data_IF_822904236929
#
_entry.id   IF_822904236929
#
_cell.length_a   1.000
_cell.length_b   1.000
_cell.length_c   1.000
_cell.angle_alpha   90.00
_cell.angle_beta   90.00
_cell.angle_gamma   90.00
#
_symmetry.space_group_name_H-M   'P 1'
#
loop_
_entity.id
_entity.type
_entity.pdbx_description
1 polymer ?
#
# COMPACT_ATOMS: atom_id res chain seq x y z
N UNK A 1 -19.64 1.58 26.50
CA UNK A 1 -18.87 1.95 24.94
C UNK A 1 -18.91 1.30 24.25
N UNK A 2 -19.63 1.55 23.04
CA UNK A 2 -19.76 0.81 22.04
C UNK A 2 -18.56 0.39 21.43
N UNK A 3 -18.08 -1.10 21.38
CA UNK A 3 -17.13 -1.47 20.37
C UNK A 3 -17.52 -1.74 19.50
N UNK A 4 -17.73 -0.50 18.59
CA UNK A 4 -17.93 -0.46 17.23
C UNK A 4 -16.93 -1.83 16.53
N UNK A 5 -17.61 -2.73 15.53
CA UNK A 5 -16.78 -3.55 14.94
C UNK A 5 -15.81 -3.13 13.88
N UNK A 6 -14.67 -3.28 14.17
CA UNK A 6 -13.85 -2.86 12.79
C UNK A 6 -14.25 -3.47 11.73
N UNK A 7 -15.22 -2.65 11.09
CA UNK A 7 -15.57 -3.28 9.76
C UNK A 7 -14.46 -3.56 8.66
N UNK A 8 -14.84 -4.81 8.36
CA UNK A 8 -13.87 -5.49 7.17
C UNK A 8 -14.74 -5.17 6.18
N UNK A 9 -13.21 -4.46 5.56
CA UNK A 9 -13.54 -4.10 4.33
C UNK A 9 -13.49 -5.29 3.14
N UNK A 10 -14.29 -5.99 3.27
CA UNK A 10 -14.02 -7.31 2.44
C UNK A 10 -15.30 -6.79 1.49
N UNK A 11 -14.73 -6.96 0.20
CA UNK A 11 -15.43 -6.42 -1.03
C UNK A 11 -15.97 -8.04 -1.14
N UNK A 12 -17.83 -8.28 -1.56
CA UNK A 12 -18.13 -9.15 -1.77
C UNK A 12 -17.38 -9.39 -3.27
N UNK A 13 -17.68 -10.75 -3.41
CA UNK A 13 -16.73 -11.16 -4.82
C UNK A 13 -17.76 -10.97 -6.53
N UNK A 14 -18.82 -10.44 -6.24
CA UNK A 14 -20.16 -10.02 -7.34
C UNK A 14 -19.07 -8.24 -7.52
N UNK A 15 -18.67 -7.63 -6.48
CA UNK A 15 -18.16 -6.24 -6.51
C UNK A 15 -16.83 -6.34 -6.89
N UNK A 16 -16.19 -7.09 -6.50
CA UNK A 16 -14.60 -7.78 -6.82
C UNK A 16 -14.53 -7.96 -8.36
N UNK A 17 -15.72 -8.78 -8.65
CA UNK A 17 -15.55 -9.11 -10.24
C UNK A 17 -16.20 -8.02 -11.14
N UNK A 18 -16.99 -7.84 -10.33
CA UNK A 18 -17.16 -5.85 -11.44
C UNK A 18 -16.37 -4.80 -11.51
N UNK A 19 -15.44 -4.87 -10.21
CA UNK A 19 -14.38 -3.98 -10.44
C UNK A 19 -13.47 -4.15 -11.45
N UNK A 20 -12.56 -5.70 -11.41
CA UNK A 20 -11.95 -6.04 -11.99
C UNK A 20 -12.31 -6.19 -13.78
N UNK A 21 -13.67 -6.12 -13.93
CA UNK A 21 -13.93 -6.19 -15.38
C UNK A 21 -14.16 -4.87 -15.86
N UNK A 22 -14.29 -3.98 -15.00
CA UNK A 22 -14.69 -2.66 -15.39
C UNK A 22 -13.14 -1.90 -15.53
N UNK A 23 -12.12 -2.16 -14.98
CA UNK A 23 -10.78 -1.62 -14.72
C UNK A 23 -9.74 -2.17 -16.10
N UNK A 24 -10.31 -3.51 -16.08
CA UNK A 24 -9.45 -4.22 -17.12
C UNK A 24 -9.87 -3.58 -18.41
N UNK A 25 -11.23 -3.40 -19.28
CA UNK A 25 -12.02 -2.59 -19.98
C UNK A 25 -11.17 -1.14 -20.47
N UNK A 26 -11.13 -0.61 -18.88
CA UNK A 26 -10.81 1.13 -18.64
C UNK A 26 -9.18 1.48 -19.05
N UNK A 27 -8.45 -0.11 -18.50
CA UNK A 27 -7.16 0.03 -19.44
C UNK A 27 -7.19 -0.12 -21.00
N UNK A 28 -7.52 -1.15 -21.01
CA UNK A 28 -7.52 -2.11 -22.91
C UNK A 28 -8.06 -0.91 -23.63
N UNK A 29 -9.35 0.19 -23.23
CA UNK A 29 -9.42 1.66 -24.04
C UNK A 29 -8.76 2.48 -23.66
N UNK A 30 -7.64 2.40 -23.29
CA UNK A 30 -6.80 3.38 -23.33
C UNK A 30 -6.98 5.09 -22.13
N UNK A 31 -7.55 3.98 -20.83
CA UNK A 31 -7.95 5.15 -20.02
C UNK A 31 -8.67 6.28 -20.71
N UNK A 32 -10.58 6.12 -20.95
CA UNK A 32 -11.12 7.03 -22.06
C UNK A 32 -11.80 8.27 -20.80
N UNK A 33 -11.64 7.50 -19.31
CA UNK A 33 -12.30 8.52 -18.53
C UNK A 33 -11.52 8.56 -17.22
N UNK A 34 -11.00 10.05 -17.21
CA UNK A 34 -10.27 10.45 -15.58
C UNK A 34 -10.97 9.57 -14.10
N UNK A 35 -12.12 9.58 -13.57
CA UNK A 35 -12.32 9.59 -12.42
C UNK A 35 -13.23 7.73 -12.66
N UNK A 36 -12.83 6.63 -13.16
CA UNK A 36 -13.01 5.42 -13.25
C UNK A 36 -13.73 4.59 -11.90
N UNK A 37 -13.06 5.25 -10.93
CA UNK A 37 -13.55 4.97 -9.55
C UNK A 37 -15.01 5.56 -9.19
N UNK A 38 -15.48 6.72 -9.62
CA UNK A 38 -16.75 7.43 -9.31
C UNK A 38 -17.25 6.75 -10.01
N UNK A 39 -17.51 5.87 -11.39
CA UNK A 39 -18.11 5.51 -12.15
C UNK A 39 -18.30 4.10 -11.52
N UNK A 40 -17.60 3.21 -10.80
CA UNK A 40 -17.41 2.26 -10.34
C UNK A 40 -18.73 2.27 -8.85
N UNK A 41 -18.27 3.94 -8.30
CA UNK A 41 -19.10 3.47 -7.24
C UNK A 41 -20.87 3.93 -7.37
N UNK A 42 -21.17 4.49 -8.48
CA UNK A 42 -23.12 4.49 -8.94
C UNK A 42 -23.16 2.68 -9.23
N UNK A 43 -22.00 1.88 -8.98
CA UNK A 43 -22.83 -0.13 -9.67
C UNK A 43 -22.54 -0.70 -8.67
N UNK A 44 -21.83 -0.44 -7.16
CA UNK A 44 -21.76 -1.19 -6.36
C UNK A 44 -21.60 -0.46 -4.78
N UNK A 45 -21.89 -0.85 -3.61
CA UNK A 45 -22.01 -0.34 -2.42
C UNK A 45 -20.83 0.70 -2.01
N UNK A 46 -20.21 0.61 -2.67
CA UNK A 46 -18.47 0.90 -2.05
C UNK A 46 -18.35 2.69 -2.61
N UNK A 47 -17.63 3.46 -1.63
CA UNK A 47 -17.41 4.84 -2.24
C UNK A 47 -16.34 4.29 -3.27
N UNK A 48 -15.76 5.59 -4.34
CA UNK A 48 -14.53 5.79 -4.88
C UNK A 48 -13.19 5.79 -4.08
N UNK A 49 -13.29 6.16 -2.88
CA UNK A 49 -11.86 5.91 -1.83
C UNK A 49 -11.92 4.51 -1.73
N UNK A 50 -13.32 4.00 -1.38
CA UNK A 50 -12.54 2.43 -0.61
C UNK A 50 -12.01 1.16 -2.18
N UNK A 51 -12.89 1.58 -3.40
CA UNK A 51 -12.59 1.46 -4.21
C UNK A 51 -11.48 0.86 -5.16
N UNK A 52 -11.06 2.64 -4.85
CA UNK A 52 -9.65 2.69 -5.06
C UNK A 52 -8.68 2.44 -4.32
N UNK A 53 -8.99 2.35 -2.88
CA UNK A 53 -7.91 1.81 -2.19
C UNK A 53 -7.96 0.65 -2.35
N UNK A 54 -8.72 -0.32 -2.65
CA UNK A 54 -8.50 -1.79 -2.89
C UNK A 54 -8.17 -2.10 -4.22
N UNK A 55 -8.47 -1.44 -4.91
CA UNK A 55 -7.54 -1.62 -6.33
C UNK A 55 -6.46 -1.75 -6.17
N UNK A 56 -5.57 -0.54 -5.74
CA UNK A 56 -4.28 -0.31 -5.19
C UNK A 56 -3.54 -1.12 -4.33
N UNK A 57 -4.30 -2.14 -3.52
CA UNK A 57 -3.80 -2.79 -2.89
C UNK A 57 -3.57 -4.30 -2.85
N UNK A 58 -5.02 -4.49 -3.57
CA UNK A 58 -5.24 -6.16 -3.30
C UNK A 58 -5.73 -6.62 -4.38
N UNK A 59 -6.42 -5.98 -5.70
CA UNK A 59 -7.53 -6.39 -6.80
C UNK A 59 -6.48 -6.27 -8.16
N UNK A 60 -5.74 -4.93 -7.86
CA UNK A 60 -4.96 -4.80 -9.97
C UNK A 60 -4.44 -6.69 -9.94
N UNK A 61 -4.60 -6.71 -11.01
CA UNK A 61 -3.93 -8.00 -11.44
C UNK A 61 -2.29 -7.32 -11.42
N UNK A 62 -1.71 -6.27 -11.65
CA UNK A 62 -0.37 -6.04 -11.71
C UNK A 62 0.29 -5.83 -10.56
N UNK A 63 -0.39 -5.85 -9.37
CA UNK A 63 0.49 -6.01 -8.03
C UNK A 63 0.95 -7.32 -7.74
N UNK A 64 2.39 -6.34 -7.84
CA UNK A 64 3.47 -7.90 -6.99
C UNK A 64 3.63 -7.25 -5.51
N UNK A 65 2.69 -8.61 -5.20
CA UNK A 65 1.91 -8.20 -3.64
C UNK A 65 2.82 -9.01 -3.15
N UNK A 66 3.70 -8.59 -1.80
CA UNK A 66 4.63 -9.31 -0.88
C UNK A 66 4.48 -10.28 -0.18
N UNK A 67 3.03 -10.87 -0.17
CA UNK A 67 2.50 -13.22 -0.08
C UNK A 67 3.55 -13.57 -1.25
N UNK A 68 3.81 -13.08 -2.35
CA UNK A 68 3.07 -13.78 -3.43
C UNK A 68 4.81 -13.74 -4.08
N UNK A 69 5.40 -12.58 -4.16
CA UNK A 69 6.60 -12.40 -4.30
C UNK A 69 7.07 -11.37 -3.46
N UNK A 70 8.47 -11.77 -2.61
CA UNK A 70 8.94 -10.86 -1.76
C UNK A 70 9.01 -9.95 -1.99
N UNK A 71 9.68 -9.09 -1.27
CA UNK A 71 10.72 -7.88 -1.28
C UNK A 71 12.51 -8.34 -1.65
N UNK A 72 12.92 -7.91 -2.61
CA UNK A 72 14.41 -8.34 -2.83
C UNK A 72 15.09 -7.05 -1.73
N UNK A 73 16.02 -7.53 -1.45
CA UNK A 73 17.41 -6.69 -0.55
C UNK A 73 17.26 -5.40 -0.73
N UNK A 74 17.45 -4.86 -2.26
CA UNK A 74 17.63 -3.97 -3.21
C UNK A 74 16.30 -3.03 -3.23
N UNK A 75 15.31 -3.41 -2.89
CA UNK A 75 13.63 -2.93 -2.99
C UNK A 75 14.00 -2.88 -1.70
N UNK A 76 14.33 -3.67 -0.38
CA UNK A 76 14.16 -2.59 1.10
C UNK A 76 15.22 -1.51 1.22
N UNK A 77 16.07 -1.68 1.05
CA UNK A 77 17.36 -1.01 1.21
C UNK A 77 17.00 0.54 0.30
N UNK A 78 16.54 0.55 -0.78
CA UNK A 78 16.22 1.74 -1.25
C UNK A 78 14.74 2.49 -0.90
N UNK A 79 13.47 1.53 -0.60
CA UNK A 79 12.36 1.64 0.31
C UNK A 79 12.99 2.86 2.13
N UNK A 80 14.05 1.60 2.64
CA UNK A 80 14.12 2.56 4.07
C UNK A 80 15.07 3.88 3.50
N UNK A 81 16.41 4.16 3.15
CA UNK A 81 17.19 4.93 2.34
C UNK A 81 15.88 6.11 1.87
N UNK A 82 14.95 6.18 0.81
CA UNK A 82 14.47 6.89 0.49
C UNK A 82 12.99 7.57 1.83
N UNK A 83 12.93 6.67 2.73
CA UNK A 83 11.87 7.24 3.42
C UNK A 83 12.79 7.94 4.50
N UNK A 84 14.13 7.41 5.25
CA UNK A 84 14.44 7.77 6.27
C UNK A 84 15.31 9.47 5.68
N UNK A 85 15.28 9.72 4.37
CA UNK A 85 15.83 10.83 3.52
C UNK A 85 14.26 11.94 3.57
N UNK A 86 13.48 11.06 3.30
CA UNK A 86 12.28 12.40 3.48
C UNK A 86 11.43 12.29 4.58
N UNK A 87 11.78 11.75 5.30
CA UNK A 87 11.53 11.92 7.14
C UNK A 87 12.47 12.92 7.71
N UNK A 88 13.77 12.76 7.02
CA UNK A 88 14.91 14.00 7.83
C UNK A 88 14.80 15.51 6.76
N UNK A 89 14.66 15.43 5.61
CA UNK A 89 13.97 16.74 4.58
C UNK A 89 12.83 17.24 4.83
N UNK A 90 12.01 16.29 5.12
CA UNK A 90 10.41 16.61 5.99
C UNK A 90 9.87 16.29 6.93
N UNK A 91 9.13 17.22 7.96
CA UNK A 91 8.55 16.94 9.05
C UNK A 91 7.08 16.25 8.55
N UNK A 92 6.66 16.40 7.22
CA UNK A 92 5.95 15.97 6.71
C UNK A 92 5.43 14.22 6.83
N UNK A 93 3.89 13.75 6.10
CA UNK A 93 3.73 12.41 5.88
C UNK A 93 4.11 11.60 4.51
N UNK A 94 5.02 10.72 4.84
CA UNK A 94 5.30 9.99 3.81
C UNK A 94 4.22 10.06 2.53
N UNK A 95 4.84 10.73 1.15
CA UNK A 95 3.94 10.41 0.26
C UNK A 95 3.96 8.43 -0.55
N UNK A 96 3.36 8.08 0.18
CA UNK A 96 3.39 6.40 -0.30
C UNK A 96 3.50 6.02 -1.82
N UNK A 97 1.98 6.85 -2.29
CA UNK A 97 2.03 6.98 -3.71
C UNK A 97 3.36 7.05 -4.63
N UNK A 98 4.07 8.33 -4.07
CA UNK A 98 4.96 8.80 -5.12
C UNK A 98 5.97 7.47 -4.80
N UNK A 99 6.33 7.03 -3.38
CA UNK A 99 7.60 6.25 -3.50
C UNK A 99 7.12 4.90 -4.09
N UNK A 100 5.70 4.40 -4.34
CA UNK A 100 5.01 3.02 -5.36
C UNK A 100 5.37 4.03 -6.77
N UNK A 101 5.60 4.37 -6.94
CA UNK A 101 5.71 4.86 -8.67
C UNK A 101 7.80 5.16 -8.59
N UNK A 102 8.01 5.63 -8.11
CA UNK A 102 9.69 5.14 -8.08
C UNK A 102 10.17 3.53 -8.01
N UNK A 103 9.69 2.91 -6.86
CA UNK A 103 9.77 1.71 -7.11
C UNK A 103 9.69 1.09 -8.37
N UNK A 104 8.32 0.99 -9.22
CA UNK A 104 7.55 0.87 -10.43
C UNK A 104 8.68 0.99 -11.01
N UNK A 105 9.22 2.03 -11.00
CA UNK A 105 10.58 2.88 -12.35
C UNK A 105 11.98 2.19 -11.88
N UNK A 106 12.49 2.18 -11.30
CA UNK A 106 13.61 1.68 -10.60
C UNK A 106 13.60 -0.09 -10.75
N UNK A 107 12.92 -0.73 -10.24
CA UNK A 107 12.62 -2.52 -9.90
C UNK A 107 11.52 -3.15 -11.05
N UNK A 108 10.85 -2.16 -11.77
CA UNK A 108 9.52 -2.68 -13.15
C UNK A 108 8.21 -3.43 -12.35
N UNK A 109 8.54 -3.72 -10.58
CA UNK A 109 7.92 -3.89 -9.98
C UNK A 109 6.36 -2.38 -9.00
N UNK A 110 5.05 -3.27 -9.60
CA UNK A 110 3.85 -2.50 -8.99
C UNK A 110 3.75 -3.13 -7.66
N UNK A 111 4.63 -2.51 -6.38
CA UNK A 111 4.43 -2.75 -4.89
C UNK A 111 2.99 -2.43 -4.46
N UNK A 112 2.25 -2.98 -3.99
CA UNK A 112 1.35 -2.83 -2.73
C UNK A 112 1.48 -1.54 -2.23
N UNK A 113 0.54 -0.60 -1.72
CA UNK A 113 1.36 0.71 -0.71
C UNK A 113 0.91 0.02 0.45
N UNK A 114 0.19 -0.74 1.16
CA UNK A 114 0.07 -1.28 2.46
C UNK A 114 1.29 -2.69 2.67
N UNK A 115 1.61 -3.09 1.47
CA UNK A 115 2.80 -3.50 1.82
C UNK A 115 4.43 -2.61 1.81
N UNK A 116 4.40 -1.86 1.15
CA UNK A 116 5.45 -0.99 1.72
C UNK A 116 5.43 -0.16 3.07
N UNK A 117 4.28 -0.17 3.02
CA UNK A 117 3.87 0.81 4.65
C UNK A 117 4.39 -0.56 5.42
N UNK A 118 3.55 -1.65 5.80
CA UNK A 118 3.92 -2.23 6.68
C UNK A 118 5.40 -2.96 6.53
N UNK A 119 6.66 -3.18 5.40
CA UNK A 119 7.72 -2.85 5.70
C UNK A 119 8.67 -2.03 6.52
N UNK A 120 8.37 -0.79 6.08
CA UNK A 120 8.46 0.21 6.48
C UNK A 120 8.73 0.07 8.60
N UNK A 121 7.41 -0.05 8.49
CA UNK A 121 6.51 -0.17 10.04
C UNK A 121 7.33 -1.56 10.67
N UNK A 122 7.19 -2.82 10.33
CA UNK A 122 8.44 -3.20 10.61
C UNK A 122 10.11 -3.08 10.91
N UNK A 123 10.20 -1.95 10.40
CA UNK A 123 12.13 -1.66 9.87
C UNK A 123 11.61 -0.87 11.28
N UNK A 124 10.92 0.53 11.28
CA UNK A 124 11.18 1.20 11.80
C UNK A 124 10.57 0.87 13.68
N UNK A 125 9.89 -0.49 13.89
CA UNK A 125 9.86 -1.15 14.96
C UNK A 125 11.21 -1.44 15.71
N UNK A 126 11.96 -2.07 14.55
CA UNK A 126 13.04 -2.68 15.09
C UNK A 126 14.11 -1.57 15.32
N UNK A 127 13.85 -0.92 14.77
CA UNK A 127 15.09 0.38 14.68
C UNK A 127 15.06 1.54 16.03
N UNK A 128 13.50 1.17 16.54
CA UNK A 128 13.06 1.67 17.69
C UNK A 128 13.49 0.89 18.80
N UNK A 129 13.42 -0.29 18.87
CA UNK A 129 13.96 -1.89 19.65
C UNK A 129 15.44 -1.33 19.97
N UNK A 130 16.48 -1.69 18.47
CA UNK A 130 17.69 -1.15 18.65
C UNK A 130 18.43 0.29 19.49
N UNK A 131 17.63 1.61 19.52
CA UNK A 131 17.59 2.47 19.93
C UNK A 131 16.84 2.62 21.38
N UNK A 132 16.15 1.61 21.67
CA UNK A 132 15.78 1.95 23.48
C UNK A 132 16.59 1.21 24.18
N UNK A 133 17.51 2.18 25.24
CA UNK A 133 18.25 2.19 26.03
C UNK A 133 18.18 0.71 26.34
N UNK A 134 19.21 -0.33 26.72
CA UNK A 134 19.41 -1.48 27.78
C UNK A 134 19.31 -1.32 28.76
N UNK A 135 18.23 -1.47 29.21
CA UNK A 135 17.69 -0.98 31.06
C UNK A 135 18.09 -2.79 31.07
N UNK A 136 19.33 -2.61 31.99
CA UNK A 136 19.36 -3.30 33.00
C UNK A 136 19.84 -5.20 32.79
N UNK A 137 20.68 -4.99 32.80
CA UNK A 137 21.67 -6.69 33.10
C UNK A 137 22.66 -6.61 33.56
N UNK A 138 23.26 -5.42 34.15
CA UNK A 138 24.13 -5.54 35.31
C UNK A 138 24.14 -4.87 37.06
N UNK A 139 22.78 -5.81 37.38
CA UNK A 139 22.56 -5.93 38.51
C UNK A 139 22.43 -7.52 39.35
N UNK A 140 23.32 -8.08 39.49
CA UNK A 140 23.87 -9.40 39.91
C UNK A 140 24.82 -9.55 40.70
#
# INVERSE_FOLDING_TARGET
MDCQPKKLNRFDKESEDTILKYMNEWIDSGKPNRKPFAILSTRIPYTPKQISHYWANKLNPKLCLNKNIPFSNDEKEFIFKWVKQHLKTSNKKVPWKTLQTKILEDFGKLRAQNDIKNLWNIHKKKLDRWMAPKLDFEKL
#
